data_IF_364773182473
#
_entry.id   IF_364773182473
#
_cell.length_a   1.000
_cell.length_b   1.000
_cell.length_c   1.000
_cell.angle_alpha   90.00
_cell.angle_beta   90.00
_cell.angle_gamma   90.00
#
_symmetry.space_group_name_H-M   'P 1'
#
loop_
_entity.id
_entity.type
_entity.pdbx_description
1 polymer ?
#
# COMPACT_ATOMS: atom_id res chain seq x y z
N UNK A 1 -10.16 30.73 -27.23
CA UNK A 1 -10.08 29.69 -26.68
C UNK A 1 -9.28 29.78 -25.64
N UNK A 2 -10.32 29.23 -24.77
CA UNK A 2 -9.17 29.46 -23.30
C UNK A 2 -8.51 27.63 -23.24
N UNK A 3 -7.28 27.67 -23.08
CA UNK A 3 -6.40 26.65 -22.83
C UNK A 3 -6.68 26.12 -21.45
N UNK A 4 -7.65 24.83 -21.60
CA UNK A 4 -8.25 24.18 -20.42
C UNK A 4 -6.65 23.83 -19.65
N UNK A 5 -7.01 23.95 -18.30
CA UNK A 5 -5.75 24.19 -17.73
C UNK A 5 -5.34 22.19 -17.42
N UNK A 6 -4.22 22.26 -17.75
CA UNK A 6 -3.70 20.58 -17.69
C UNK A 6 -4.07 20.17 -16.16
N UNK A 7 -4.79 19.53 -15.88
CA UNK A 7 -5.24 18.88 -14.86
C UNK A 7 -3.92 18.36 -13.88
N UNK A 8 -3.65 18.79 -12.91
CA UNK A 8 -2.33 18.04 -12.64
C UNK A 8 -2.76 16.73 -12.57
N UNK A 9 -2.25 15.61 -12.97
CA UNK A 9 -2.57 14.66 -12.70
C UNK A 9 -1.53 14.00 -11.38
N UNK A 10 -2.79 13.53 -10.42
CA UNK A 10 -2.10 13.12 -9.51
C UNK A 10 -0.90 12.25 -9.78
N UNK A 11 0.51 11.69 -8.20
CA UNK A 11 0.96 10.89 -8.45
C UNK A 11 0.83 9.76 -9.50
N UNK A 12 0.90 9.54 -10.91
CA UNK A 12 0.49 8.19 -11.30
C UNK A 12 0.80 6.78 -10.35
N UNK A 13 1.46 7.07 -9.38
CA UNK A 13 1.79 5.83 -8.75
C UNK A 13 2.86 6.26 -7.07
N UNK A 14 2.55 6.17 -6.47
CA UNK A 14 2.75 6.12 -4.87
C UNK A 14 3.56 4.92 -5.03
N UNK A 15 5.22 4.97 -4.17
CA UNK A 15 5.81 4.69 -3.66
C UNK A 15 5.19 4.04 -1.94
N UNK A 16 5.17 2.79 -1.92
CA UNK A 16 4.78 2.08 -0.50
C UNK A 16 6.10 1.48 0.00
N UNK A 17 6.13 1.15 1.28
CA UNK A 17 7.17 0.40 1.82
C UNK A 17 6.39 -0.57 2.64
N UNK A 18 6.38 -1.77 2.67
CA UNK A 18 5.52 -2.54 3.43
C UNK A 18 7.02 -3.63 4.42
N UNK A 19 6.40 -3.53 5.76
CA UNK A 19 6.93 -4.54 6.60
C UNK A 19 5.95 -5.49 6.26
N UNK A 20 6.91 -6.49 6.64
CA UNK A 20 6.67 -7.83 6.39
C UNK A 20 6.87 -9.36 7.80
N UNK A 21 6.36 -9.93 8.20
CA UNK A 21 6.80 -11.33 9.17
C UNK A 21 8.02 -11.64 8.35
N UNK A 22 9.26 -11.81 9.12
CA UNK A 22 10.59 -12.28 8.44
C UNK A 22 10.61 -13.43 7.58
N UNK A 23 9.55 -14.61 8.39
CA UNK A 23 9.34 -16.11 7.74
C UNK A 23 8.70 -15.60 6.15
N UNK A 24 7.82 -14.56 5.86
CA UNK A 24 6.84 -14.44 5.16
C UNK A 24 7.75 -13.89 3.97
N UNK A 25 8.88 -12.60 4.23
CA UNK A 25 9.69 -12.00 3.36
C UNK A 25 10.86 -13.01 2.73
N UNK A 26 11.16 -14.15 3.53
CA UNK A 26 12.27 -15.10 3.30
C UNK A 26 11.36 -15.95 1.95
N UNK A 27 10.44 -16.75 2.08
CA UNK A 27 9.45 -17.60 1.52
C UNK A 27 9.22 -16.45 0.00
N UNK A 28 8.91 -15.24 0.27
CA UNK A 28 8.72 -14.95 -1.62
C UNK A 28 9.99 -14.68 -1.90
N UNK A 29 10.83 -13.90 -0.67
CA UNK A 29 12.06 -13.59 -1.89
C UNK A 29 12.67 -14.89 -2.50
N UNK A 30 12.41 -16.27 -1.94
CA UNK A 30 13.01 -17.16 -2.34
C UNK A 30 12.35 -17.76 -3.21
N UNK A 31 11.43 -17.80 -3.37
CA UNK A 31 10.11 -17.67 -4.79
C UNK A 31 10.57 -16.92 -5.64
N UNK A 32 10.96 -15.45 -5.51
CA UNK A 32 12.29 -14.45 -5.90
C UNK A 32 13.04 -15.12 -6.54
N UNK A 33 13.89 -15.80 -6.15
CA UNK A 33 15.34 -16.31 -6.01
C UNK A 33 16.06 -14.88 -6.20
N UNK A 34 15.88 -14.35 -5.17
CA UNK A 34 16.64 -12.91 -4.48
C UNK A 34 16.45 -11.95 -5.20
N UNK A 35 16.02 -11.85 -6.05
CA UNK A 35 16.02 -11.03 -7.01
C UNK A 35 14.35 -9.60 -6.83
N UNK A 36 15.24 -8.99 -6.37
CA UNK A 36 14.10 -7.77 -5.65
C UNK A 36 13.00 -6.98 -6.89
N UNK A 37 13.73 -7.43 -8.16
CA UNK A 37 12.82 -6.89 -9.53
C UNK A 37 11.47 -7.92 -9.73
N UNK A 38 11.64 -9.00 -9.36
CA UNK A 38 10.83 -10.17 -9.20
C UNK A 38 9.83 -10.47 -8.14
N UNK A 39 10.75 -10.23 -6.82
CA UNK A 39 9.94 -9.90 -5.20
C UNK A 39 8.58 -9.00 -5.60
N UNK A 40 9.16 -7.73 -6.32
CA UNK A 40 8.08 -6.60 -6.55
C UNK A 40 7.16 -7.23 -7.06
N UNK A 41 7.26 -7.71 -8.47
CA UNK A 41 6.35 -8.27 -9.12
C UNK A 41 5.72 -9.46 -9.08
N UNK A 42 5.83 -10.53 -7.82
CA UNK A 42 5.26 -11.35 -7.05
C UNK A 42 4.26 -10.70 -5.93
N UNK A 43 5.27 -10.12 -5.52
CA UNK A 43 3.56 -9.16 -4.27
C UNK A 43 2.58 -8.36 -4.86
N UNK A 44 3.14 -7.35 -6.51
CA UNK A 44 1.91 -6.98 -7.18
C UNK A 44 1.06 -8.04 -7.74
N UNK A 45 1.38 -9.08 -8.48
CA UNK A 45 0.68 -10.35 -8.88
C UNK A 45 -0.31 -10.82 -7.84
N UNK A 46 -0.13 -10.77 -6.69
CA UNK A 46 -0.78 -11.33 -5.42
C UNK A 46 -1.95 -10.34 -5.27
N UNK A 47 -1.68 -9.19 -5.01
CA UNK A 47 -2.24 -8.31 -4.94
C UNK A 47 -3.27 -7.93 -6.08
N UNK A 48 -3.11 -8.24 -7.27
CA UNK A 48 -3.86 -7.97 -8.53
C UNK A 48 -4.66 -8.62 -7.80
N UNK A 49 -4.62 -10.10 -8.12
CA UNK A 49 -5.35 -11.51 -8.04
C UNK A 49 -6.06 -11.29 -7.35
N UNK A 50 -5.62 -11.10 -6.06
CA UNK A 50 -6.86 -10.74 -4.53
C UNK A 50 -7.77 -9.78 -4.57
N UNK A 51 -7.52 -8.51 -5.77
CA UNK A 51 -8.41 -7.53 -5.90
C UNK A 51 -9.58 -8.05 -6.69
N UNK A 52 -9.06 -8.51 -7.48
CA UNK A 52 -9.81 -9.36 -8.49
C UNK A 52 -10.95 -10.25 -8.73
N UNK A 53 -10.49 -11.29 -7.28
CA UNK A 53 -11.33 -12.26 -6.64
C UNK A 53 -12.13 -11.50 -5.55
N UNK A 54 -11.94 -10.32 -4.87
CA UNK A 54 -12.79 -9.74 -4.04
C UNK A 54 -14.01 -9.07 -4.45
N UNK A 55 -15.26 -9.46 -3.50
CA UNK A 55 -16.21 -8.32 -3.50
C UNK A 55 -16.44 -7.18 -3.00
N UNK A 56 -17.40 -6.27 -3.42
CA UNK A 56 -17.45 -4.95 -3.37
C UNK A 56 -17.13 -5.11 -1.80
N UNK A 57 -17.92 -5.78 -0.85
CA UNK A 57 -18.42 -5.87 1.07
C UNK A 57 -16.77 -5.74 0.92
N UNK A 58 -15.82 -7.33 0.67
CA UNK A 58 -14.51 -7.39 1.50
C UNK A 58 -13.27 -5.88 1.07
N UNK A 59 -13.80 -5.30 -0.22
CA UNK A 59 -12.98 -3.83 -0.62
C UNK A 59 -13.48 -3.17 0.59
N UNK A 60 -14.30 -2.70 0.70
CA UNK A 60 -15.11 -1.84 1.59
C UNK A 60 -14.32 -1.95 3.42
N UNK A 61 -14.76 -3.18 3.77
CA UNK A 61 -13.58 -3.45 4.99
C UNK A 61 -12.33 -3.10 4.83
N UNK A 62 -11.49 -3.41 3.68
CA UNK A 62 -10.48 -2.79 3.80
C UNK A 62 -9.86 -1.45 3.69
N UNK A 63 -11.36 -0.68 3.58
CA UNK A 63 -10.72 0.80 3.06
C UNK A 63 -11.33 1.28 4.36
N UNK A 64 -12.57 0.87 5.21
CA UNK A 64 -12.95 0.92 6.81
C UNK A 64 -11.99 0.85 7.92
N UNK A 65 -10.90 -0.02 7.56
CA UNK A 65 -9.51 -0.02 8.84
C UNK A 65 -8.55 0.66 8.09
N UNK A 66 -8.45 1.29 7.04
CA UNK A 66 -7.18 2.30 6.49
C UNK A 66 -7.79 3.26 6.93
N UNK A 67 -9.38 3.99 6.98
CA UNK A 67 -9.26 5.13 7.93
C UNK A 67 -8.94 5.18 9.74
N UNK A 68 -9.20 3.97 10.01
CA UNK A 68 -8.95 3.93 11.77
C UNK A 68 -7.56 3.76 11.78
N UNK A 69 -6.67 3.28 10.87
CA UNK A 69 -4.95 2.78 11.41
C UNK A 69 -4.47 4.72 10.87
N UNK A 70 -5.04 5.09 9.97
CA UNK A 70 -4.57 6.41 9.46
C UNK A 70 -4.97 7.42 10.90
N UNK A 71 -6.10 7.36 11.33
CA UNK A 71 -6.34 8.28 12.75
C UNK A 71 -5.39 7.87 13.54
N UNK A 72 -4.78 6.80 13.88
CA UNK A 72 -4.49 5.84 15.16
C UNK A 72 -3.05 6.81 14.76
N UNK A 73 -2.19 6.53 13.66
CA UNK A 73 -1.39 7.12 12.95
C UNK A 73 -0.86 8.49 13.10
N UNK A 74 -1.87 9.21 13.02
CA UNK A 74 -1.74 10.65 13.13
C UNK A 74 -2.23 11.10 14.64
N UNK A 75 -2.76 10.37 15.27
CA UNK A 75 -2.90 10.90 17.02
C UNK A 75 -1.37 10.69 17.71
N UNK A 76 -0.54 9.04 16.95
CA UNK A 76 0.54 8.94 17.82
C UNK A 76 1.63 9.91 17.56
N UNK A 77 1.63 10.37 16.45
CA UNK A 77 2.59 11.39 16.12
C UNK A 77 2.02 13.09 16.47
N UNK A 78 0.98 13.19 17.12
CA UNK A 78 0.51 14.77 17.52
C UNK A 78 1.02 14.22 18.96
N UNK A 79 1.47 13.04 19.70
CA UNK A 79 1.57 12.92 20.74
C UNK A 79 2.91 13.04 21.14
N UNK A 80 3.69 12.11 20.32
CA UNK A 80 5.38 12.32 20.17
C UNK A 80 5.56 14.16 19.91
N UNK A 81 5.39 14.49 19.17
CA UNK A 81 5.00 15.93 19.11
C UNK A 81 4.80 16.97 20.11
N UNK A 82 4.17 16.79 21.19
CA UNK A 82 3.93 17.46 22.60
C UNK A 82 4.92 17.22 23.61
N UNK A 83 5.44 15.55 23.57
CA UNK A 83 6.60 15.18 24.63
C UNK A 83 7.73 15.33 24.43
N UNK A 84 8.49 16.36 23.13
CA UNK A 84 9.56 16.98 22.92
C UNK A 84 9.53 18.30 23.45
#
# INVERSE_FOLDING_TARGET
MAKRGRKKGGARYRRITLSLPKRLYYVLNGIAMGDERKLNRLIKGILEDKLMESTVAELELYLGRGEELEEEEEMEEVEEEKKE
#
